data_IF_340190961428
#
_entry.id   IF_340190961428
#
_cell.length_a   1.000
_cell.length_b   1.000
_cell.length_c   1.000
_cell.angle_alpha   90.00
_cell.angle_beta   90.00
_cell.angle_gamma   90.00
#
_symmetry.space_group_name_H-M   'P 1'
#
loop_
_entity.id
_entity.type
_entity.pdbx_description
1 polymer ?
#
# COMPACT_ATOMS: atom_id res chain seq x y z
N UNK A 1 -41.28 -5.59 -3.01
CA UNK A 1 -40.05 -4.98 -2.24
C UNK A 1 -40.13 -3.85 -1.50
N UNK A 2 -39.85 -4.01 -0.43
CA UNK A 2 -40.09 -2.40 0.44
C UNK A 2 -39.22 -1.14 0.31
N UNK A 3 -39.88 -0.22 0.20
CA UNK A 3 -39.11 1.13 -0.57
C UNK A 3 -38.00 1.25 0.39
N UNK A 4 -38.24 1.12 1.52
CA UNK A 4 -37.20 1.75 2.53
C UNK A 4 -36.05 0.95 2.71
N UNK A 5 -35.40 0.27 2.04
CA UNK A 5 -34.24 -0.52 2.15
C UNK A 5 -33.42 0.08 0.72
N UNK A 6 -32.40 0.60 0.78
CA UNK A 6 -31.29 1.06 0.01
C UNK A 6 -31.36 0.12 -0.75
N UNK A 7 -31.18 0.27 -2.37
CA UNK A 7 -30.77 -0.40 -3.71
C UNK A 7 -29.96 -1.13 -3.50
N UNK A 8 -29.87 -2.39 -3.48
CA UNK A 8 -28.57 -3.73 -2.97
C UNK A 8 -27.12 -2.83 -4.19
N UNK A 9 -27.71 -1.92 -5.77
CA UNK A 9 -26.64 -1.76 -6.27
C UNK A 9 -26.63 -0.34 -6.50
N UNK A 10 -25.84 0.44 -7.21
CA UNK A 10 -26.00 1.58 -7.50
C UNK A 10 -26.02 1.07 -9.46
N UNK A 11 -26.68 1.98 -10.20
CA UNK A 11 -26.64 2.06 -11.53
C UNK A 11 -24.59 1.90 -11.46
N UNK A 12 -24.92 0.43 -12.93
CA UNK A 12 -23.06 0.67 -13.27
C UNK A 12 -22.30 1.91 -13.82
N UNK A 13 -21.45 2.03 -13.92
CA UNK A 13 -20.44 2.67 -14.50
C UNK A 13 -19.55 2.16 -15.63
N UNK A 14 -19.08 2.15 -16.70
CA UNK A 14 -17.96 1.98 -17.10
C UNK A 14 -16.86 1.89 -16.90
N UNK A 15 -16.08 1.20 -16.68
CA UNK A 15 -14.56 1.35 -15.99
C UNK A 15 -13.22 0.87 -16.77
N UNK A 16 -14.03 0.81 -18.26
CA UNK A 16 -13.09 0.30 -19.23
C UNK A 16 -13.05 -0.92 -20.23
N UNK A 17 -12.31 -0.77 -21.29
CA UNK A 17 -12.24 -2.09 -22.19
C UNK A 17 -10.54 -2.39 -22.49
N UNK A 18 -10.83 -3.66 -21.92
CA UNK A 18 -9.13 -4.11 -22.38
C UNK A 18 -9.35 -5.30 -23.04
N UNK A 19 -8.85 -5.52 -24.27
CA UNK A 19 -9.16 -6.54 -25.30
C UNK A 19 -10.56 -6.95 -25.71
N UNK A 20 -10.75 -7.99 -25.13
CA UNK A 20 -12.38 -8.80 -25.25
C UNK A 20 -13.06 -8.13 -24.04
N UNK A 21 -12.25 -8.07 -22.86
CA UNK A 21 -13.12 -7.91 -21.41
C UNK A 21 -13.73 -6.24 -21.40
N UNK A 22 -14.87 -5.96 -21.04
CA UNK A 22 -15.90 -4.99 -20.86
C UNK A 22 -15.57 -5.09 -19.21
N UNK A 23 -14.88 -3.96 -18.86
CA UNK A 23 -14.93 -3.64 -17.16
C UNK A 23 -16.34 -2.88 -17.00
N UNK A 24 -16.65 -2.83 -15.72
CA UNK A 24 -17.99 -1.87 -15.33
C UNK A 24 -17.78 -2.39 -13.63
N UNK A 25 -18.09 -0.86 -13.23
CA UNK A 25 -18.14 -0.88 -11.71
C UNK A 25 -19.61 -0.26 -11.02
N UNK A 26 -19.86 -0.91 -10.26
CA UNK A 26 -21.17 -0.64 -9.32
C UNK A 26 -20.59 -0.67 -7.92
N UNK A 27 -21.10 0.45 -7.02
CA UNK A 27 -21.90 0.44 -5.76
C UNK A 27 -22.40 -0.51 -5.11
N UNK A 28 -21.93 -1.31 -4.19
CA UNK A 28 -22.64 -2.33 -3.66
C UNK A 28 -22.57 -2.53 -2.12
N UNK A 29 -24.69 -2.72 -1.60
CA UNK A 29 -24.24 -2.72 -0.32
C UNK A 29 -23.98 -3.75 0.70
N UNK A 30 -23.15 -3.63 1.77
CA UNK A 30 -22.61 -4.77 2.62
C UNK A 30 -23.48 -6.12 2.68
N UNK A 31 -24.85 -6.02 2.91
CA UNK A 31 -25.72 -7.17 2.93
C UNK A 31 -25.66 -7.90 1.48
N UNK A 32 -25.62 -7.18 0.35
CA UNK A 32 -25.59 -7.63 -0.85
C UNK A 32 -24.23 -8.60 -1.20
N UNK A 33 -23.03 -7.73 -0.80
CA UNK A 33 -21.47 -7.91 -1.10
C UNK A 33 -21.56 -9.80 0.30
N UNK A 34 -22.22 -9.81 1.25
CA UNK A 34 -22.06 -10.52 1.93
C UNK A 34 -22.60 -12.04 1.57
N UNK A 35 -24.14 -11.68 0.64
CA UNK A 35 -24.76 -12.82 0.23
C UNK A 35 -23.96 -13.19 -1.03
N UNK A 36 -23.48 -12.16 -1.76
CA UNK A 36 -22.65 -12.87 -2.39
C UNK A 36 -21.47 -13.94 -2.25
N UNK A 37 -20.62 -13.05 -1.09
CA UNK A 37 -19.24 -13.75 -1.15
C UNK A 37 -19.98 -15.23 -0.01
N UNK A 38 -21.06 -15.75 0.22
CA UNK A 38 -22.24 -16.73 1.08
C UNK A 38 -22.07 -18.00 -0.31
N UNK A 39 -23.13 -17.55 -1.31
CA UNK A 39 -23.89 -18.33 -1.95
C UNK A 39 -24.03 -17.99 -3.50
N UNK A 40 -23.54 -16.47 -3.81
CA UNK A 40 -24.09 -15.69 -5.23
C UNK A 40 -22.61 -16.44 -5.67
N UNK A 41 -21.46 -16.32 -5.44
CA UNK A 41 -19.97 -17.02 -5.84
C UNK A 41 -20.47 -17.99 -6.60
N UNK A 42 -21.09 -18.87 -6.02
CA UNK A 42 -21.48 -20.17 -6.57
C UNK A 42 -22.67 -20.29 -7.72
N UNK A 43 -24.16 -19.48 -7.45
CA UNK A 43 -24.47 -19.19 -8.67
C UNK A 43 -24.15 -18.53 -9.90
N UNK A 44 -23.16 -17.70 -9.81
CA UNK A 44 -22.69 -16.99 -10.94
C UNK A 44 -21.81 -17.93 -11.45
N UNK A 45 -20.95 -18.74 -10.85
CA UNK A 45 -19.77 -19.94 -11.49
C UNK A 45 -20.91 -20.87 -12.38
N UNK A 46 -22.21 -21.48 -11.82
CA UNK A 46 -22.70 -22.07 -12.66
C UNK A 46 -23.52 -21.89 -14.04
N UNK A 47 -24.16 -20.04 -13.31
CA UNK A 47 -24.28 -19.29 -14.79
C UNK A 47 -23.15 -19.05 -15.55
N UNK A 48 -22.22 -18.60 -15.49
CA UNK A 48 -21.04 -18.67 -16.33
C UNK A 48 -20.64 -19.94 -17.31
N UNK A 49 -20.89 -21.39 -16.26
CA UNK A 49 -20.56 -22.53 -16.91
C UNK A 49 -22.08 -22.46 -17.97
N UNK A 50 -23.10 -22.52 -17.80
CA UNK A 50 -24.25 -22.80 -18.29
C UNK A 50 -24.46 -22.04 -19.95
N UNK A 51 -24.20 -20.65 -19.98
CA UNK A 51 -23.97 -19.72 -21.03
C UNK A 51 -23.00 -19.22 -21.73
N UNK A 52 -22.10 -20.39 -21.16
CA UNK A 52 -20.35 -19.87 -21.84
C UNK A 52 -19.85 -18.73 -21.46
N UNK A 53 -19.77 -17.74 -20.18
CA UNK A 53 -19.67 -16.88 -20.01
C UNK A 53 -18.45 -16.75 -19.07
N UNK A 54 -17.79 -15.28 -18.89
CA UNK A 54 -16.51 -15.64 -17.93
C UNK A 54 -17.21 -13.91 -16.81
N UNK A 55 -18.00 -13.91 -16.49
CA UNK A 55 -18.54 -12.83 -15.78
C UNK A 55 -17.81 -13.04 -14.24
N UNK A 56 -16.64 -11.85 -14.11
CA UNK A 56 -15.96 -12.02 -12.71
C UNK A 56 -16.19 -10.89 -11.88
N UNK A 57 -16.90 -11.01 -10.65
CA UNK A 57 -16.86 -9.91 -9.78
C UNK A 57 -15.67 -9.47 -8.71
N UNK A 58 -15.04 -8.86 -9.04
CA UNK A 58 -14.07 -8.48 -7.67
C UNK A 58 -14.77 -7.21 -6.97
N UNK A 59 -14.45 -7.27 -5.50
CA UNK A 59 -14.26 -6.20 -4.92
C UNK A 59 -12.93 -5.08 -5.44
N UNK A 60 -13.31 -3.44 -5.81
CA UNK A 60 -12.45 -3.05 -6.11
C UNK A 60 -11.80 -2.53 -4.34
N UNK A 61 -10.42 -2.50 -4.05
CA UNK A 61 -9.87 -1.94 -3.66
C UNK A 61 -9.67 -0.87 -3.58
N UNK A 62 -9.82 0.29 -2.62
CA UNK A 62 -9.22 1.60 -2.47
C UNK A 62 -8.14 1.62 -2.52
N UNK A 63 -7.54 2.51 -3.18
CA UNK A 63 -5.65 3.13 -3.16
C UNK A 63 -5.38 2.95 -1.65
N UNK A 64 -6.35 3.47 -1.07
CA UNK A 64 -5.96 3.45 0.61
C UNK A 64 -5.49 2.39 1.24
N UNK A 65 -6.68 0.94 0.94
CA UNK A 65 -6.06 -0.15 1.30
C UNK A 65 -5.10 -0.68 0.54
N UNK A 66 -5.02 -0.22 -0.83
CA UNK A 66 -3.98 -1.47 -1.72
C UNK A 66 -2.72 -0.79 -1.28
N UNK A 67 -2.82 0.44 -0.57
CA UNK A 67 -1.17 0.97 0.10
C UNK A 67 -0.84 0.87 0.96
N UNK A 68 -2.17 0.45 1.89
CA UNK A 68 -1.36 -0.07 3.44
C UNK A 68 -0.97 -1.53 2.81
N UNK A 69 -1.55 -2.16 1.94
CA UNK A 69 -0.80 -3.43 1.77
C UNK A 69 0.66 -2.90 1.46
N UNK A 70 0.83 -3.08 0.44
CA UNK A 70 2.22 -2.55 -0.46
C UNK A 70 3.04 -2.39 1.05
N UNK A 71 2.63 -1.02 1.64
CA UNK A 71 3.48 -0.40 2.72
C UNK A 71 4.28 -1.41 3.64
N UNK A 72 3.11 -2.06 4.01
CA UNK A 72 3.57 -3.34 4.76
C UNK A 72 4.40 -4.51 4.25
N UNK A 73 4.41 -4.40 3.08
CA UNK A 73 5.14 -5.76 2.32
C UNK A 73 7.09 -4.86 2.17
N UNK A 74 6.53 -3.59 1.62
CA UNK A 74 7.77 -2.38 1.39
C UNK A 74 8.77 -2.69 2.39
N UNK A 75 8.12 -2.22 4.15
CA UNK A 75 8.64 -2.42 5.24
C UNK A 75 9.40 -3.96 5.87
N UNK A 76 8.33 -4.83 5.05
CA UNK A 76 9.39 -6.72 5.41
C UNK A 76 10.52 -6.27 4.70
N UNK A 77 10.31 -6.05 3.67
CA UNK A 77 11.89 -5.86 2.63
C UNK A 77 12.69 -5.12 2.74
N UNK A 78 12.40 -4.32 3.43
CA UNK A 78 13.42 -3.26 4.00
C UNK A 78 14.37 -3.48 5.00
N UNK A 79 13.58 -4.09 5.90
CA UNK A 79 13.85 -4.87 7.39
C UNK A 79 14.93 -5.91 7.06
N UNK A 80 14.60 -7.04 5.95
CA UNK A 80 15.31 -8.10 5.46
C UNK A 80 16.75 -7.27 4.73
N UNK A 81 16.21 -6.49 3.92
CA UNK A 81 17.57 -5.66 3.48
C UNK A 81 18.52 -5.57 4.55
N UNK A 82 18.54 -4.55 5.50
CA UNK A 82 18.99 -4.03 6.62
C UNK A 82 19.76 -5.01 7.61
N UNK A 83 19.22 -6.05 7.43
CA UNK A 83 19.98 -6.97 8.14
C UNK A 83 20.89 -7.67 7.84
N UNK A 84 20.13 -8.47 6.37
CA UNK A 84 21.24 -8.80 5.11
C UNK A 84 22.56 -7.91 5.01
N UNK A 85 22.26 -6.78 5.07
CA UNK A 85 23.51 -5.70 4.68
C UNK A 85 24.68 -5.30 6.00
N UNK A 86 24.07 -5.96 7.38
CA UNK A 86 24.39 -5.91 8.62
C UNK A 86 24.96 -7.24 9.11
N UNK A 87 24.93 -8.43 8.04
CA UNK A 87 25.48 -9.49 8.33
C UNK A 87 24.63 -9.74 9.61
N UNK A 88 23.43 -9.86 9.83
CA UNK A 88 22.81 -10.16 10.79
C UNK A 88 21.45 -10.91 11.15
N UNK A 89 21.26 -11.78 11.53
CA UNK A 89 20.28 -12.36 11.82
C UNK A 89 19.06 -12.02 11.57
N UNK A 90 18.02 -11.96 10.37
CA UNK A 90 17.00 -11.17 10.52
C UNK A 90 16.15 -11.77 11.82
N UNK A 91 15.06 -10.86 12.19
CA UNK A 91 13.70 -11.80 12.58
C UNK A 91 12.72 -11.98 11.47
N UNK A 92 12.06 -12.87 11.87
CA UNK A 92 11.16 -13.23 11.15
C UNK A 92 9.87 -12.41 10.82
N UNK A 93 9.70 -11.56 9.65
CA UNK A 93 8.65 -10.46 9.50
C UNK A 93 7.78 -11.02 8.60
N UNK A 94 6.60 -10.71 8.73
CA UNK A 94 5.41 -11.22 8.36
C UNK A 94 4.27 -10.57 7.97
N UNK A 95 3.16 -10.12 7.23
CA UNK A 95 2.45 -9.44 6.74
C UNK A 95 1.15 -9.78 6.78
N UNK A 96 0.11 -9.80 7.52
CA UNK A 96 -0.94 -10.62 7.16
C UNK A 96 -1.92 -10.13 7.36
N UNK A 97 -3.04 -10.10 6.76
CA UNK A 97 -4.83 -8.94 7.08
C UNK A 97 -4.72 -7.62 7.81
N UNK A 98 -3.36 -6.86 6.87
CA UNK A 98 -3.85 -5.49 7.18
C UNK A 98 -2.37 -5.64 8.77
N UNK A 99 -1.74 -6.46 9.38
CA UNK A 99 -0.84 -6.28 10.58
C UNK A 99 0.43 -6.58 9.94
N UNK A 100 1.26 -5.69 10.52
CA UNK A 100 2.66 -6.50 10.43
C UNK A 100 3.10 -7.31 12.01
N UNK A 101 4.14 -8.33 11.32
CA UNK A 101 4.56 -8.84 12.76
C UNK A 101 5.73 -9.20 12.50
N UNK A 102 6.62 -8.80 13.72
CA UNK A 102 8.81 -8.51 13.37
C UNK A 102 8.47 -9.66 14.95
N UNK A 103 8.90 -10.89 14.70
CA UNK A 103 9.80 -11.80 15.18
C UNK A 103 8.65 -11.97 16.05
N UNK A 104 8.52 -12.69 17.55
CA UNK A 104 7.14 -12.70 18.85
C UNK A 104 6.59 -11.83 19.22
N UNK A 105 8.00 -10.31 19.10
CA UNK A 105 7.85 -9.41 19.87
C UNK A 105 6.62 -8.34 19.56
N UNK A 106 6.66 -7.88 18.28
CA UNK A 106 5.84 -6.96 17.65
C UNK A 106 4.92 -7.20 17.13
N UNK A 107 3.56 -6.69 17.00
CA UNK A 107 2.61 -6.82 16.32
C UNK A 107 2.05 -5.37 15.98
N UNK A 108 1.85 -5.10 14.97
CA UNK A 108 1.49 -3.85 14.72
C UNK A 108 1.12 -3.07 13.24
N UNK A 109 -0.25 -2.18 12.99
CA UNK A 109 0.04 -1.64 11.46
C UNK A 109 0.93 -1.24 10.94
N UNK A 110 1.21 -1.40 9.80
CA UNK A 110 2.54 -0.79 8.67
C UNK A 110 3.04 0.31 8.89
N UNK A 111 1.44 1.55 8.99
CA UNK A 111 1.78 2.66 9.07
C UNK A 111 2.59 3.42 11.23
N UNK A 112 2.29 2.56 11.90
CA UNK A 112 2.34 2.29 13.15
C UNK A 112 3.85 1.95 13.42
N UNK A 113 4.09 0.63 12.26
CA UNK A 113 5.73 0.58 12.28
C UNK A 113 6.76 1.19 11.80
N UNK A 114 6.30 1.79 10.70
CA UNK A 114 7.09 3.13 10.29
C UNK A 114 7.56 3.90 10.93
N UNK A 115 6.92 4.84 11.79
CA UNK A 115 6.99 5.42 12.80
C UNK A 115 7.73 5.15 13.98
N UNK A 116 6.78 4.39 14.55
CA UNK A 116 7.58 3.35 15.96
C UNK A 116 9.68 2.90 15.69
N UNK A 117 9.61 2.27 14.76
CA UNK A 117 10.68 2.16 14.06
C UNK A 117 11.59 3.11 13.66
N UNK A 118 11.01 4.08 13.17
CA UNK A 118 11.85 5.67 12.26
C UNK A 118 12.41 4.62 11.00
N UNK A 119 11.61 3.93 10.19
CA UNK A 119 11.64 3.66 9.04
C UNK A 119 11.75 4.29 7.85
N UNK A 120 13.13 4.60 6.89
CA UNK A 120 13.41 5.07 6.16
C UNK A 120 12.12 5.06 4.94
N UNK A 121 11.77 6.01 4.35
CA UNK A 121 10.58 6.02 3.03
C UNK A 121 10.92 6.92 2.18
N UNK A 122 11.90 7.01 1.79
CA UNK A 122 12.77 7.84 0.77
C UNK A 122 11.89 7.11 -0.57
N UNK A 123 12.33 5.83 -0.44
CA UNK A 123 12.09 5.04 -1.89
C UNK A 123 10.99 4.71 -1.77
N UNK A 124 10.01 4.98 -0.70
CA UNK A 124 8.36 4.74 -0.74
C UNK A 124 7.70 5.41 -1.99
N UNK A 125 6.80 4.66 -2.84
CA UNK A 125 6.45 5.36 -3.95
C UNK A 125 4.45 5.58 -3.69
N UNK A 126 3.93 5.10 -2.65
CA UNK A 126 2.70 5.37 -2.38
C UNK A 126 2.27 6.68 -1.53
N UNK A 127 0.63 6.54 -1.17
CA UNK A 127 0.35 7.69 -0.49
C UNK A 127 0.96 7.36 0.50
N UNK A 128 1.46 9.34 1.48
CA UNK A 128 1.98 9.53 2.23
C UNK A 128 1.67 9.07 3.52
N UNK A 129 2.69 8.38 4.56
CA UNK A 129 2.33 7.66 5.82
C UNK A 129 0.71 8.25 6.43
N UNK A 130 1.05 9.61 6.49
CA UNK A 130 -0.26 10.35 7.26
C UNK A 130 -1.32 10.10 6.34
N UNK A 131 -1.56 10.18 5.17
CA UNK A 131 -2.76 9.94 4.89
C UNK A 131 -3.36 8.43 4.85
N UNK A 132 -2.54 7.22 5.46
CA UNK A 132 -2.54 6.24 5.04
C UNK A 132 -2.98 5.85 6.76
N UNK A 133 -2.28 6.43 7.69
CA UNK A 133 -2.91 6.53 9.23
C UNK A 133 -4.51 6.30 9.22
N UNK A 134 -5.01 5.32 10.23
CA UNK A 134 -6.12 5.59 10.85
C UNK A 134 -6.09 6.98 11.83
N UNK A 135 -7.53 7.44 11.65
CA UNK A 135 -7.87 8.28 13.00
C UNK A 135 -7.22 8.29 14.01
N UNK A 136 -7.29 7.05 14.50
CA UNK A 136 -7.08 6.64 15.86
C UNK A 136 -5.27 6.70 16.07
N UNK A 137 -5.07 6.58 15.04
CA UNK A 137 -3.42 6.49 14.73
C UNK A 137 -3.00 8.18 14.89
N UNK A 138 -3.44 8.76 14.10
CA UNK A 138 -2.86 9.88 14.11
C UNK A 138 -3.23 10.93 15.78
N UNK A 139 -4.17 10.17 16.45
CA UNK A 139 -4.74 11.36 17.84
C UNK A 139 -3.61 11.05 18.72
N UNK A 140 -3.15 9.26 18.67
CA UNK A 140 -2.02 8.50 19.17
C UNK A 140 -0.09 9.14 19.22
N UNK A 141 -0.22 9.80 18.42
CA UNK A 141 0.56 10.51 17.54
C UNK A 141 0.86 12.31 17.96
N UNK A 142 -0.68 12.53 17.66
CA UNK A 142 -0.98 13.68 18.53
C UNK A 142 -0.93 13.82 20.21
N UNK A 143 -0.96 12.74 20.66
CA UNK A 143 -0.76 12.83 21.87
C UNK A 143 -0.05 12.59 22.51
N UNK A 144 1.02 12.09 21.29
CA UNK A 144 2.54 11.78 22.11
C UNK A 144 3.02 10.42 22.73
N UNK A 145 1.62 9.33 22.49
CA UNK A 145 1.66 8.13 22.93
C UNK A 145 2.94 7.35 22.16
N UNK A 146 2.66 7.77 20.94
CA UNK A 146 3.51 7.01 19.58
C UNK A 146 4.67 8.24 19.20
N UNK A 147 5.81 7.63 19.73
CA UNK A 147 6.97 8.63 19.09
C UNK A 147 8.09 7.80 18.43
N UNK A 148 8.29 8.73 17.39
CA UNK A 148 8.85 8.31 15.91
C UNK A 148 10.64 7.79 16.49
N UNK A 149 10.79 6.25 16.04
CA UNK A 149 11.69 5.80 16.39
C UNK A 149 12.18 5.32 18.37
N UNK A 150 10.69 5.08 18.69
CA UNK A 150 10.49 4.61 19.43
C UNK A 150 11.10 3.15 20.05
N UNK A 151 10.94 2.45 19.10
CA UNK A 151 11.62 0.67 18.74
C UNK A 151 12.86 0.71 17.80
N UNK A 152 13.62 -0.22 18.35
CA UNK A 152 14.95 -1.02 17.30
C UNK A 152 14.61 -1.87 17.64
N UNK A 153 14.97 -2.01 16.28
CA UNK A 153 15.37 -4.06 16.32
C UNK A 153 16.76 -4.00 16.68
N UNK A 154 17.66 -5.51 16.97
CA UNK A 154 18.87 -5.70 17.91
C UNK A 154 19.44 -5.84 17.07
N UNK A 155 20.77 -5.11 16.94
CA UNK A 155 21.81 -4.86 15.98
C UNK A 155 21.49 -4.69 14.57
N UNK A 156 20.59 -3.48 14.33
CA UNK A 156 20.48 -2.93 13.10
C UNK A 156 19.62 -0.96 13.25
N UNK A 157 20.47 -0.63 12.41
CA UNK A 157 19.73 0.91 12.69
C UNK A 157 18.82 1.22 11.37
N UNK A 158 17.42 1.15 11.84
CA UNK A 158 16.27 1.27 10.40
C UNK A 158 16.21 2.84 10.04
N UNK A 159 16.45 3.91 11.28
CA UNK A 159 16.73 5.18 10.87
C UNK A 159 17.88 5.21 9.75
N UNK A 160 18.30 6.00 9.10
CA UNK A 160 19.49 6.36 8.22
C UNK A 160 20.23 7.09 9.02
N UNK A 161 21.41 6.39 9.80
CA UNK A 161 22.59 7.07 9.94
C UNK A 161 23.34 7.75 8.75
N UNK A 162 23.07 9.00 8.49
CA UNK A 162 23.71 9.02 8.02
C UNK A 162 24.73 9.18 8.49
N UNK A 163 25.86 8.03 7.18
CA UNK A 163 27.74 8.49 7.61
C UNK A 163 27.49 9.57 6.94
N UNK A 164 27.82 10.99 7.91
CA UNK A 164 29.13 11.87 7.67
C UNK A 164 29.83 10.94 7.23
N UNK A 165 30.69 11.45 5.85
CA UNK A 165 32.03 11.89 5.66
C UNK A 165 32.68 12.78 6.21
N UNK A 166 33.75 11.93 7.01
CA UNK A 166 34.49 13.12 7.94
C UNK A 166 35.33 13.39 6.44
N UNK A 167 35.21 14.08 5.44
CA UNK A 167 35.78 15.09 5.24
C UNK A 167 36.43 16.95 6.00
N UNK A 168 37.20 16.46 7.19
CA UNK A 168 38.17 17.62 7.31
C UNK A 168 38.84 18.34 5.63
N UNK A 169 38.51 19.27 5.61
CA UNK A 169 39.11 20.64 4.81
C UNK A 169 38.53 21.76 5.21
N UNK A 170 39.04 22.35 6.08
CA UNK A 170 39.31 23.67 6.96
C UNK A 170 39.47 24.80 5.39
N UNK A 171 38.13 25.53 5.20
CA UNK A 171 38.77 27.07 4.86
C UNK A 171 37.76 28.14 5.34
N UNK A 172 38.41 29.35 6.24
CA UNK A 172 37.66 30.36 6.47
C UNK A 172 37.20 31.41 5.61
N UNK A 173 36.16 32.31 5.79
CA UNK A 173 35.68 33.43 5.52
C UNK A 173 36.12 34.19 4.06
N UNK A 174 35.48 34.80 3.92
CA UNK A 174 34.89 36.22 3.83
C UNK A 174 33.28 36.79 3.54
N UNK A 175 32.98 38.11 3.60
CA UNK A 175 31.28 38.83 3.76
C UNK A 175 32.04 39.64 2.82
N UNK A 176 30.56 40.10 1.85
CA UNK A 176 30.31 41.09 1.97
C UNK A 176 28.82 41.41 1.00
N UNK A 177 27.95 42.15 1.55
CA UNK A 177 26.36 42.86 0.63
C UNK A 177 26.52 43.21 -0.35
N UNK A 178 25.24 43.11 -1.77
CA UNK A 178 24.41 44.72 -1.81
C UNK A 178 23.42 44.22 -3.06
N UNK A 179 22.75 44.89 -2.67
CA UNK A 179 21.50 45.22 -3.34
C UNK A 179 20.66 44.46 -4.12
N UNK A 180 19.12 44.47 -3.66
CA UNK A 180 17.93 44.60 -4.56
C UNK A 180 17.94 44.75 -6.65
N UNK A 181 16.22 43.82 -6.60
CA UNK A 181 15.40 44.78 -7.23
C UNK A 181 14.51 43.85 -8.11
N UNK A 182 13.07 43.89 -7.77
CA UNK A 182 12.10 43.40 -8.27
C UNK A 182 11.86 43.87 -9.77
N UNK A 183 11.90 42.60 -10.64
CA UNK A 183 10.79 42.68 -11.90
C UNK A 183 10.44 41.01 -12.34
N UNK A 184 8.92 41.45 -12.30
CA UNK A 184 8.10 40.46 -13.14
C UNK A 184 8.62 39.71 -14.46
N UNK A 185 8.19 38.65 -14.63
CA UNK A 185 7.13 38.25 -15.47
C UNK A 185 7.49 36.68 -15.84
N UNK A 186 5.78 36.31 -16.21
CA UNK A 186 5.70 35.43 -16.41
C UNK A 186 6.01 34.42 -17.45
N UNK A 187 6.41 33.01 -17.44
CA UNK A 187 5.84 32.11 -18.59
C UNK A 187 5.67 30.51 -17.77
N UNK A 188 4.63 30.10 -17.92
CA UNK A 188 4.39 28.52 -17.41
C UNK A 188 4.80 27.58 -18.22
N UNK A 189 5.40 26.18 -17.60
CA UNK A 189 5.97 25.27 -18.21
C UNK A 189 4.78 24.29 -18.39
N UNK A 190 3.92 23.64 -19.52
CA UNK A 190 3.26 22.34 -19.19
C UNK A 190 4.41 21.34 -19.69
N UNK A 191 4.55 20.38 -18.87
CA UNK A 191 4.75 19.01 -19.39
C UNK A 191 3.90 17.70 -18.66
N UNK A 192 3.22 17.52 -19.62
CA UNK A 192 2.05 16.16 -19.18
C UNK A 192 3.71 14.94 -18.96
N UNK A 193 3.56 14.57 -17.96
CA UNK A 193 4.05 13.00 -17.79
C UNK A 193 3.30 12.04 -17.65
N UNK A 194 2.66 11.46 -18.45
CA UNK A 194 1.60 10.33 -18.58
C UNK A 194 2.44 9.01 -17.90
N UNK A 195 2.20 8.10 -16.95
CA UNK A 195 2.67 6.78 -16.01
C UNK A 195 1.62 6.31 -16.40
N UNK A 196 2.30 5.18 -17.56
CA UNK A 196 1.17 3.75 -17.96
C UNK A 196 1.51 2.99 -16.71
N UNK A 197 0.95 2.39 -16.17
CA UNK A 197 0.29 1.22 -14.86
C UNK A 197 1.08 -0.20 -15.92
N UNK A 198 1.98 -0.89 -15.60
CA UNK A 198 2.27 -2.44 -15.80
C UNK A 198 1.44 -3.32 -15.10
N UNK A 199 0.31 -4.30 -15.91
CA UNK A 199 -0.49 -5.22 -15.47
C UNK A 199 0.44 -6.57 -15.51
N UNK A 200 1.41 -7.41 -14.13
CA UNK A 200 1.52 -8.32 -14.18
C UNK A 200 0.37 -9.19 -14.57
N UNK A 201 0.99 -10.06 -15.68
CA UNK A 201 0.20 -11.23 -16.20
C UNK A 201 1.28 -12.48 -16.08
N UNK A 202 1.11 -13.05 -14.86
CA UNK A 202 1.71 -14.82 -15.27
C UNK A 202 1.47 -15.06 -13.81
N UNK A 203 0.40 -16.70 -13.06
CA UNK A 203 0.37 -17.71 -14.18
C UNK A 203 0.16 -18.29 -13.06
N UNK A 204 -1.01 -18.75 -12.88
CA UNK A 204 -1.20 -20.18 -11.87
C UNK A 204 -1.69 -21.29 -12.55
N UNK A 205 -0.71 -22.18 -12.51
CA UNK A 205 -0.61 -23.79 -12.90
C UNK A 205 -1.95 -24.50 -12.62
N UNK A 206 -3.03 -25.11 -13.45
CA UNK A 206 -3.85 -25.78 -12.70
C UNK A 206 -3.87 -27.38 -12.31
N UNK A 207 -3.61 -27.35 -11.28
CA UNK A 207 -3.40 -28.50 -10.28
C UNK A 207 -4.83 -29.03 -10.25
N UNK A 208 -5.17 -30.43 -10.64
CA UNK A 208 -6.42 -31.04 -10.23
C UNK A 208 -6.41 -31.44 -9.55
N UNK A 209 -7.43 -31.47 -8.45
CA UNK A 209 -7.79 -32.72 -7.41
C UNK A 209 -7.95 -33.82 -7.82
N UNK A 210 -7.60 -34.64 -7.26
CA UNK A 210 -7.46 -36.58 -7.59
C UNK A 210 -8.33 -36.91 -6.18
N UNK A 211 -9.81 -37.11 -6.73
CA UNK A 211 -10.36 -37.77 -6.16
C UNK A 211 -10.06 -39.37 -5.92
N UNK A 212 -10.14 -39.82 -4.82
CA UNK A 212 -10.01 -40.65 -4.11
C UNK A 212 -9.95 -42.29 -5.36
N UNK A 213 -9.71 -43.47 -4.84
CA UNK A 213 -9.99 -45.16 -4.88
C UNK A 213 -9.95 -45.44 -3.43
N UNK A 214 -11.44 -46.07 -3.45
CA UNK A 214 -12.19 -47.30 -2.41
C UNK A 214 -11.50 -47.08 -1.45
#
# INVERSE_FOLDING_TARGET
>A
YPKEKPLAFSWPTAAGMSGNILAIRAKVTYDFWRHFITEGRGLLAEYNKKNNLDIRINREQTIHVSDNERLGLYIRKYIREVHSKANRKCPDVTYKKGILTIGKEYSMTPTMAAIQFGINLEAWNGLPIQELMSPKEKEALKRGEVKAGSLRLTGVNLTKALTLKSGMDNNKENDQEKSESCTSTAESPELENGRKRPTNSEGFENNPAKLAKV
#
